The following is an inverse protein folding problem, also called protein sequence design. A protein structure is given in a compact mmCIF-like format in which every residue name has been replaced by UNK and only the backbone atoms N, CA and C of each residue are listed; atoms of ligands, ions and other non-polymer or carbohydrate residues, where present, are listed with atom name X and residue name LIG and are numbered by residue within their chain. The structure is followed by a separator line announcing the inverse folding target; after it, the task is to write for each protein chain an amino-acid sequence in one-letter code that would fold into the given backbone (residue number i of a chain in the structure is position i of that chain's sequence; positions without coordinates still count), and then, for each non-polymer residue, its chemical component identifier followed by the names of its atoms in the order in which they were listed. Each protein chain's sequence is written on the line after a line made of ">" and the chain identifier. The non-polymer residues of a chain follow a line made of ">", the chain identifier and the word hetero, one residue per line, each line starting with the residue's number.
data_IF_990815547590
#
_entry.id   IF_990815547590
#
_cell.length_a   1.000
_cell.length_b   1.000
_cell.length_c   1.000
_cell.angle_alpha   90.00
_cell.angle_beta   90.00
_cell.angle_gamma   90.00
#
_symmetry.space_group_name_H-M   'P 1'
#
loop_
_entity.id
_entity.type
_entity.pdbx_description
1 polymer ?
#
# COMPACT_ATOMS: atom_id res chain seq x y z
N UNK A 1 20.85 -13.36 -13.14
CA UNK A 1 20.15 -12.09 -12.88
C UNK A 1 19.87 -12.20 -14.29
N UNK A 2 19.61 -13.18 -15.02
CA UNK A 2 18.72 -13.10 -16.49
C UNK A 2 17.52 -13.34 -16.80
N UNK A 3 16.87 -14.39 -15.90
CA UNK A 3 15.78 -15.30 -16.46
C UNK A 3 14.35 -14.27 -15.61
N UNK A 4 14.33 -13.21 -14.68
CA UNK A 4 13.17 -12.92 -14.32
C UNK A 4 12.71 -11.79 -14.62
N UNK A 5 13.58 -10.81 -15.65
CA UNK A 5 12.97 -9.54 -16.36
C UNK A 5 12.72 -9.94 -17.57
N UNK A 6 13.09 -11.37 -18.33
CA UNK A 6 12.15 -12.51 -19.56
C UNK A 6 10.92 -12.37 -19.59
N UNK A 7 10.22 -12.99 -18.36
CA UNK A 7 8.74 -13.21 -18.15
C UNK A 7 7.85 -12.02 -18.00
N UNK A 8 8.36 -10.80 -17.92
CA UNK A 8 7.62 -9.56 -18.04
C UNK A 8 7.25 -9.39 -19.42
N UNK A 9 8.19 -9.43 -20.53
CA UNK A 9 8.05 -8.92 -22.17
C UNK A 9 7.07 -9.75 -22.80
N UNK A 10 6.64 -10.89 -22.54
CA UNK A 10 5.90 -11.73 -23.31
C UNK A 10 4.47 -12.39 -23.02
N UNK A 11 3.85 -11.21 -22.31
CA UNK A 11 2.15 -11.48 -22.37
C UNK A 11 1.46 -10.10 -22.98
N UNK A 12 2.21 -9.13 -23.68
CA UNK A 12 1.64 -8.55 -24.76
C UNK A 12 0.64 -9.02 -26.03
N UNK A 13 0.17 -9.36 -25.73
CA UNK A 13 -1.12 -9.84 -27.60
C UNK A 13 -2.53 -10.05 -26.47
N UNK A 14 -3.80 -9.36 -26.96
CA UNK A 14 -5.22 -9.27 -27.22
C UNK A 14 -5.67 -9.84 -26.03
N UNK A 15 -7.16 -8.99 -26.06
CA UNK A 15 -7.59 -8.42 -26.23
C UNK A 15 -9.14 -7.54 -25.10
N UNK A 16 -9.93 -6.83 -25.93
CA UNK A 16 -10.58 -6.11 -24.94
C UNK A 16 -11.82 -6.54 -25.50
N UNK A 17 -12.48 -6.88 -24.02
CA UNK A 17 -14.20 -6.76 -23.82
C UNK A 17 -14.33 -5.73 -22.42
N UNK A 18 -15.10 -4.64 -22.73
CA UNK A 18 -15.60 -3.87 -21.42
C UNK A 18 -16.65 -4.39 -20.76
N UNK A 19 -16.76 -4.63 -19.44
CA UNK A 19 -17.05 -4.54 -18.34
C UNK A 19 -18.02 -3.63 -17.48
N UNK A 20 -18.64 -3.07 -17.06
CA UNK A 20 -18.95 -1.77 -15.70
C UNK A 20 -18.96 -2.27 -14.34
N UNK A 21 -18.36 -2.26 -13.41
CA UNK A 21 -18.01 -2.17 -12.10
C UNK A 21 -19.41 -1.81 -11.48
N UNK A 22 -20.36 -2.18 -10.62
CA UNK A 22 -21.48 -1.23 -9.83
C UNK A 22 -20.80 -0.17 -8.58
N UNK A 23 -21.67 0.58 -8.85
CA UNK A 23 -21.62 1.70 -7.95
C UNK A 23 -22.13 1.28 -6.59
N UNK A 24 -21.58 0.94 -5.69
CA UNK A 24 -21.65 0.32 -3.93
C UNK A 24 -22.09 1.96 -3.53
N UNK A 25 -23.44 1.45 -3.43
CA UNK A 25 -24.04 3.23 -2.56
C UNK A 25 -23.58 3.09 -1.05
N UNK A 26 -23.48 4.09 -0.84
CA UNK A 26 -22.99 4.51 0.80
C UNK A 26 -23.54 4.09 1.53
N UNK A 27 -23.24 2.34 2.05
CA UNK A 27 -23.93 1.95 3.25
C UNK A 27 -23.62 2.56 4.59
N UNK A 28 -24.49 2.93 5.24
CA UNK A 28 -24.38 3.45 7.01
C UNK A 28 -23.89 2.42 7.46
N UNK A 29 -22.76 2.38 8.06
CA UNK A 29 -21.88 1.34 8.62
C UNK A 29 -22.80 1.13 10.33
N UNK A 30 -23.00 -0.35 10.62
CA UNK A 30 -23.87 -0.96 12.48
C UNK A 30 -22.82 -0.33 12.81
N UNK A 31 -23.50 0.46 14.30
CA UNK A 31 -22.75 1.22 15.08
C UNK A 31 -21.85 -0.25 15.59
N UNK A 32 -22.37 -1.27 15.74
CA UNK A 32 -21.76 -2.89 16.50
C UNK A 32 -20.09 -2.91 15.72
N UNK A 33 -20.38 -2.65 14.29
CA UNK A 33 -19.33 -3.01 13.36
C UNK A 33 -18.55 -1.81 13.34
N UNK A 34 -18.80 -0.56 13.71
CA UNK A 34 -18.06 0.18 13.43
C UNK A 34 -16.96 0.20 15.08
N UNK A 35 -17.68 -0.21 16.12
CA UNK A 35 -16.97 -0.10 17.33
C UNK A 35 -15.90 -1.45 17.16
N UNK A 36 -16.59 -2.67 16.66
CA UNK A 36 -15.27 -3.54 16.40
C UNK A 36 -14.25 -3.54 15.58
N UNK A 37 -14.78 -2.66 14.69
CA UNK A 37 -13.22 -2.47 13.89
C UNK A 37 -12.52 -1.11 14.33
N UNK A 38 -12.71 -0.48 15.19
CA UNK A 38 -11.92 0.72 15.40
C UNK A 38 -11.35 0.15 16.91
N UNK A 39 -11.91 -0.92 17.35
CA UNK A 39 -11.14 -1.32 18.62
C UNK A 39 -9.55 -2.06 17.79
N UNK A 40 -10.22 -3.09 17.03
CA UNK A 40 -9.05 -3.94 16.40
C UNK A 40 -7.78 -2.93 15.42
N UNK A 41 -8.32 -2.05 14.98
CA UNK A 41 -7.77 -1.35 14.17
C UNK A 41 -6.74 0.03 14.96
N UNK A 42 -7.51 0.11 16.22
CA UNK A 42 -6.90 1.20 17.35
C UNK A 42 -5.98 0.28 17.77
N UNK A 43 -6.02 -1.27 17.94
CA UNK A 43 -4.90 -1.28 19.12
C UNK A 43 -3.43 -1.80 17.92
N UNK A 44 -3.55 -1.57 16.98
CA UNK A 44 -2.21 -1.85 15.93
C UNK A 44 -1.85 -0.38 15.09
N UNK A 45 -2.74 0.23 14.72
CA UNK A 45 -2.60 1.43 13.66
C UNK A 45 -2.43 2.64 14.93
N UNK A 46 -1.22 3.38 14.68
CA UNK A 46 -1.03 4.51 15.19
C UNK A 46 -1.62 5.74 14.44
N UNK A 47 -1.41 5.20 12.97
CA UNK A 47 -1.97 6.44 11.86
C UNK A 47 -3.66 6.89 12.22
N UNK A 48 -4.25 5.11 12.53
CA UNK A 48 -6.04 5.49 12.94
C UNK A 48 -5.75 6.58 14.20
N UNK A 49 -5.78 6.14 15.19
CA UNK A 49 -5.53 6.75 16.39
C UNK A 49 -5.25 8.49 16.84
N UNK A 50 -4.39 8.98 15.73
CA UNK A 50 -4.66 10.13 15.84
C UNK A 50 -5.79 10.91 15.07
N UNK A 51 -6.19 10.12 13.94
CA UNK A 51 -7.45 10.65 13.05
C UNK A 51 -8.54 11.16 14.15
N UNK A 52 -9.32 12.26 13.45
CA UNK A 52 -10.52 12.75 13.98
C UNK A 52 -11.72 12.22 13.79
N UNK A 53 -12.88 11.95 14.95
CA UNK A 53 -13.53 10.65 14.72
C UNK A 53 -14.60 10.62 13.80
N UNK A 54 -14.74 12.19 13.10
CA UNK A 54 -15.46 11.82 11.47
C UNK A 54 -14.48 10.88 10.46
N UNK A 55 -12.60 11.35 10.49
CA UNK A 55 -12.01 10.69 9.36
C UNK A 55 -11.78 8.97 10.31
N UNK A 56 -12.01 8.87 11.25
CA UNK A 56 -11.87 7.23 11.62
C UNK A 56 -13.38 6.54 11.33
N UNK A 57 -14.33 7.24 11.46
CA UNK A 57 -15.81 6.87 10.83
C UNK A 57 -15.19 6.32 9.21
N UNK A 58 -14.63 7.08 8.24
CA UNK A 58 -14.53 7.02 6.78
C UNK A 58 -13.77 5.63 6.93
N UNK A 59 -12.78 5.77 7.46
CA UNK A 59 -11.44 4.86 7.64
C UNK A 59 -11.95 3.63 7.65
N UNK A 60 -12.74 3.23 9.00
CA UNK A 60 -13.41 2.38 9.57
C UNK A 60 -14.21 1.90 8.19
N UNK A 61 -15.60 2.56 7.36
CA UNK A 61 -16.21 2.49 6.82
C UNK A 61 -15.48 1.94 5.32
N UNK A 62 -13.85 2.63 4.76
CA UNK A 62 -13.30 2.53 3.79
C UNK A 62 -12.74 1.00 4.17
N UNK A 63 -12.25 0.55 5.08
CA UNK A 63 -11.71 -0.86 5.63
C UNK A 63 -12.56 -2.15 5.37
N UNK A 64 -14.14 -1.79 5.82
CA UNK A 64 -14.76 -2.95 6.16
C UNK A 64 -15.30 -2.81 4.36
N UNK A 65 -15.46 -2.04 3.04
CA UNK A 65 -15.96 -1.96 1.90
C UNK A 65 -14.39 -2.85 1.83
N UNK A 66 -13.47 -2.61 1.72
CA UNK A 66 -12.27 -3.14 0.57
C UNK A 66 -12.21 -4.72 1.65
N UNK A 67 -12.05 -4.97 2.99
CA UNK A 67 -12.42 -6.03 3.40
C UNK A 67 -13.65 -7.08 2.41
N UNK A 68 -14.64 -6.76 2.64
CA UNK A 68 -15.88 -7.31 1.82
C UNK A 68 -15.50 -7.73 0.08
N UNK A 69 -14.86 -6.74 -0.72
CA UNK A 69 -14.31 -7.14 -1.66
C UNK A 69 -13.14 -8.35 -2.13
N UNK A 70 -12.44 -8.54 -0.82
CA UNK A 70 -11.29 -9.44 -1.15
C UNK A 70 -11.98 -10.60 -0.71
N UNK A 71 -11.07 -11.82 -0.80
CA UNK A 71 -10.46 -13.06 -0.67
C UNK A 71 -9.68 -13.23 0.47
N UNK A 72 -9.68 -14.04 1.59
CA UNK A 72 -8.54 -13.70 2.26
C UNK A 72 -7.95 -15.31 2.46
N UNK A 73 -6.61 -15.70 2.45
CA UNK A 73 -6.62 -17.32 2.43
C UNK A 73 -5.11 -17.11 3.34
N UNK A 74 -5.36 -18.04 4.35
CA UNK A 74 -4.35 -18.30 5.55
C UNK A 74 -3.41 -19.49 5.04
N UNK A 75 -2.09 -19.81 5.12
CA UNK A 75 -1.34 -20.53 4.75
C UNK A 75 -0.31 -20.53 6.11
N UNK A 76 -0.60 -21.55 6.48
CA UNK A 76 0.18 -21.76 7.99
C UNK A 76 -0.11 -20.22 9.18
N UNK A 77 -1.33 -20.54 8.92
CA UNK A 77 -1.90 -19.11 10.21
C UNK A 77 -3.20 -19.79 9.99
N UNK A 78 -3.61 -19.63 11.36
CA UNK A 78 -5.23 -19.69 11.77
C UNK A 78 -5.95 -18.80 10.87
N UNK A 79 -7.42 -18.94 10.59
CA UNK A 79 -8.54 -18.26 10.06
C UNK A 79 -8.64 -17.07 11.00
N UNK A 80 -8.76 -15.92 11.15
CA UNK A 80 -8.68 -14.61 11.54
C UNK A 80 -9.48 -13.37 11.10
N UNK A 81 -10.43 -12.83 11.61
CA UNK A 81 -11.09 -11.81 11.08
C UNK A 81 -10.40 -10.87 11.53
N UNK A 82 -10.30 -10.18 12.45
CA UNK A 82 -9.03 -9.56 13.52
C UNK A 82 -7.76 -9.58 12.34
N UNK A 83 -7.20 -10.14 12.01
CA UNK A 83 -5.84 -10.23 10.49
C UNK A 83 -6.66 -9.72 9.35
N UNK A 84 -7.60 -9.99 8.93
CA UNK A 84 -8.30 -9.81 7.75
C UNK A 84 -8.81 -8.54 7.66
N UNK A 85 -9.06 -7.87 8.77
CA UNK A 85 -9.58 -6.50 9.18
C UNK A 85 -7.88 -5.96 9.47
N UNK A 86 -6.70 -6.13 9.76
CA UNK A 86 -5.80 -5.05 9.84
C UNK A 86 -4.70 -5.38 8.55
N UNK A 87 -5.18 -6.48 7.93
CA UNK A 87 -4.42 -6.33 6.40
C UNK A 87 -5.20 -5.55 5.44
N UNK A 88 -6.59 -5.18 5.56
CA UNK A 88 -7.75 -4.38 5.17
C UNK A 88 -6.91 -3.11 5.57
N UNK A 89 -6.81 -2.76 6.58
CA UNK A 89 -6.18 -1.44 7.27
C UNK A 89 -5.14 -1.12 6.95
N UNK A 90 -4.28 -1.73 6.48
CA UNK A 90 -2.70 -1.12 5.92
C UNK A 90 -3.37 -1.02 4.76
N UNK A 91 -3.90 -1.63 3.74
CA UNK A 91 -4.86 -1.17 2.66
C UNK A 91 -5.13 0.66 2.20
N UNK A 92 -6.01 0.69 3.25
CA UNK A 92 -6.51 1.88 3.23
C UNK A 92 -6.02 2.86 4.05
N UNK A 93 -4.86 2.67 4.75
CA UNK A 93 -3.97 3.69 5.19
C UNK A 93 -3.32 4.04 3.84
N UNK A 94 -2.51 3.32 3.42
CA UNK A 94 -1.68 3.50 1.72
C UNK A 94 -2.97 4.40 0.85
N UNK A 95 -4.30 4.82 1.20
CA UNK A 95 -5.29 5.00 -0.16
C UNK A 95 -6.22 5.49 0.58
N UNK A 96 -5.70 6.17 1.72
CA UNK A 96 -6.94 6.90 2.79
C UNK A 96 -7.48 8.10 2.05
N UNK A 97 -6.41 8.68 1.41
CA UNK A 97 -6.23 9.96 0.59
C UNK A 97 -7.07 9.74 -0.87
N UNK A 98 -7.12 8.77 -1.32
CA UNK A 98 -7.60 8.33 -2.81
C UNK A 98 -8.87 8.24 -2.98
N UNK A 99 -9.33 8.79 -4.26
CA UNK A 99 -11.13 8.07 -4.62
C UNK A 99 -11.35 6.61 -4.95
N UNK A 100 -10.24 5.85 -5.49
CA UNK A 100 -9.89 4.94 -5.84
C UNK A 100 -9.59 3.89 -4.74
N UNK A 101 -9.62 3.54 -3.72
CA UNK A 101 -9.39 2.78 -2.54
C UNK A 101 -9.27 1.64 -2.23
N UNK A 102 -9.84 1.21 -3.35
CA UNK A 102 -10.49 -0.48 -3.42
C UNK A 102 -9.68 -1.57 -4.30
N UNK A 103 -8.63 -0.89 -4.94
CA UNK A 103 -7.95 -1.86 -5.78
C UNK A 103 -7.94 -2.85 -6.45
N UNK A 104 -9.55 -2.82 -7.31
CA UNK A 104 -10.52 -3.73 -7.65
C UNK A 104 -9.63 -5.08 -8.35
N UNK A 105 -7.95 -4.56 -9.14
CA UNK A 105 -7.61 -5.54 -9.61
C UNK A 105 -7.27 -6.73 -8.82
N UNK A 106 -7.05 -6.28 -7.33
CA UNK A 106 -6.59 -7.49 -6.52
C UNK A 106 -7.68 -7.73 -5.77
N UNK A 107 -8.49 -9.08 -5.93
CA UNK A 107 -9.37 -9.76 -4.96
C UNK A 107 -8.91 -11.26 -4.36
N UNK A 108 -7.32 -11.63 -4.24
CA UNK A 108 -6.61 -12.38 -3.52
C UNK A 108 -5.91 -12.25 -2.82
N UNK A 109 -6.01 -11.87 -1.43
CA UNK A 109 -4.94 -11.67 -0.26
C UNK A 109 -4.82 -13.39 0.07
N UNK A 110 -3.02 -12.76 0.23
CA UNK A 110 -2.58 -14.38 0.53
C UNK A 110 -1.28 -14.32 1.99
N UNK A 111 -1.98 -14.81 3.35
CA UNK A 111 -1.48 -14.26 4.49
C UNK A 111 -0.65 -15.67 4.88
N UNK A 112 0.85 -15.30 4.85
CA UNK A 112 1.65 -16.39 5.26
C UNK A 112 2.15 -16.48 6.88
N UNK A 113 2.57 -17.23 7.46
CA UNK A 113 3.20 -17.14 9.20
C UNK A 113 4.65 -16.54 8.73
N UNK A 114 5.08 -16.74 8.34
CA UNK A 114 6.69 -16.44 8.12
C UNK A 114 7.10 -15.95 7.14
N UNK A 115 8.35 -15.78 6.96
CA UNK A 115 8.96 -15.59 5.37
C UNK A 115 9.46 -17.02 4.49
N UNK A 116 9.11 -17.18 3.20
CA UNK A 116 8.57 -18.01 2.53
C UNK A 116 9.12 -17.86 1.17
N UNK A 117 9.65 -19.26 1.05
CA UNK A 117 10.69 -19.09 -0.61
C UNK A 117 9.60 -19.62 -1.63
N UNK A 118 10.03 -18.81 -2.76
CA UNK A 118 8.84 -19.23 -4.22
C UNK A 118 9.75 -20.16 -4.70
N UNK A 119 8.94 -20.97 -5.37
CA UNK A 119 9.34 -22.13 -6.38
C UNK A 119 10.41 -21.47 -7.48
N UNK A 120 12.16 -22.63 -7.07
CA UNK A 120 12.99 -22.11 -7.77
C UNK A 120 13.60 -20.62 -7.62
N UNK A 121 13.72 -20.04 -6.04
CA UNK A 121 14.17 -18.80 -5.67
C UNK A 121 14.74 -19.49 -4.65
N UNK A 122 16.05 -18.63 -4.13
CA UNK A 122 16.86 -18.75 -2.97
C UNK A 122 16.80 -18.07 -2.15
N UNK A 123 16.28 -16.75 -2.32
CA UNK A 123 15.68 -15.46 -2.01
C UNK A 123 14.47 -16.12 -1.27
N UNK A 124 14.45 -15.54 0.67
CA UNK A 124 13.39 -15.10 1.18
C UNK A 124 12.46 -14.11 1.29
N UNK A 125 10.98 -14.28 0.68
CA UNK A 125 10.22 -13.59 0.60
C UNK A 125 9.33 -13.41 1.87
N UNK A 126 9.45 -11.93 2.00
CA UNK A 126 8.42 -11.51 3.29
C UNK A 126 6.42 -10.87 3.00
N UNK A 127 6.95 -10.67 1.72
CA UNK A 127 5.74 -10.25 0.50
C UNK A 127 6.04 -10.39 -0.76
N UNK A 128 5.38 -10.13 -1.74
CA UNK A 128 4.94 -10.11 -2.89
C UNK A 128 4.12 -9.64 -3.39
N UNK A 129 3.89 -8.38 -4.41
CA UNK A 129 2.53 -8.52 -5.60
C UNK A 129 2.38 -9.06 -7.02
N UNK A 130 2.19 -10.08 -6.77
CA UNK A 130 1.47 -10.92 -8.72
C UNK A 130 0.31 -10.85 -8.96
N UNK A 131 -0.62 -11.21 -10.70
CA UNK A 131 -1.57 -10.69 -11.14
C UNK A 131 -2.65 -11.72 -10.22
N UNK A 132 -1.47 -12.54 -9.93
CA UNK A 132 -3.06 -13.27 -8.92
C UNK A 132 -3.35 -13.38 -7.59
N UNK A 133 -2.47 -12.39 -6.85
CA UNK A 133 -2.84 -12.04 -5.34
C UNK A 133 -1.85 -11.11 -5.05
N UNK A 134 -1.96 -10.51 -3.99
CA UNK A 134 -1.21 -9.82 -2.48
C UNK A 134 -0.79 -10.52 -1.84
N UNK A 135 0.73 -10.97 -1.37
CA UNK A 135 1.28 -11.84 -0.31
C UNK A 135 2.10 -11.42 0.37
N UNK A 136 1.57 -11.89 2.06
CA UNK A 136 1.96 -11.05 2.96
C UNK A 136 2.33 -11.78 4.30
N UNK A 137 3.76 -12.12 4.79
CA UNK A 137 4.06 -12.86 5.88
C UNK A 137 3.41 -11.91 6.98
N UNK A 138 2.50 -12.60 8.04
CA UNK A 138 2.24 -12.03 9.18
C UNK A 138 2.93 -12.10 10.16
N UNK A 139 3.74 -12.42 10.45
CA UNK A 139 4.92 -12.37 11.79
C UNK A 139 5.59 -10.97 11.30
N UNK A 140 5.88 -10.73 10.03
CA UNK A 140 6.53 -9.51 9.27
C UNK A 140 5.47 -7.95 9.16
N UNK A 141 4.20 -8.49 9.10
CA UNK A 141 3.64 -7.48 8.98
C UNK A 141 3.26 -6.48 10.46
N UNK A 142 2.94 -7.57 11.66
CA UNK A 142 3.37 -7.51 12.79
C UNK A 142 4.28 -6.51 13.77
N UNK A 143 5.88 -7.01 13.05
CA UNK A 143 7.05 -6.90 13.24
C UNK A 143 6.77 -5.06 12.44
N UNK A 144 5.96 -4.52 11.46
CA UNK A 144 6.38 -3.48 10.84
C UNK A 144 5.07 -2.22 11.66
N UNK A 145 4.38 -2.93 12.35
CA UNK A 145 3.37 -1.85 13.16
C UNK A 145 3.83 -1.69 14.89
N UNK A 146 5.03 -2.74 15.30
CA UNK A 146 5.03 -2.72 16.26
C UNK A 146 7.03 -1.57 16.52
N UNK A 147 7.44 -1.96 15.49
CA UNK A 147 8.76 -1.66 15.56
C UNK A 147 8.67 0.12 15.15
N UNK A 148 8.87 0.88 15.66
CA UNK A 148 8.83 2.36 15.15
C UNK A 148 10.39 2.73 15.19
N UNK A 149 10.51 3.36 13.35
CA UNK A 149 11.95 4.00 13.45
C UNK A 149 12.73 2.98 12.23
N UNK A 150 12.37 1.79 12.14
CA UNK A 150 13.48 1.83 11.37
C UNK A 150 12.47 1.76 9.54
N UNK A 151 11.90 2.44 9.68
CA UNK A 151 11.24 2.56 8.44
C UNK A 151 11.04 1.31 7.33
N UNK A 152 10.47 0.17 8.35
CA UNK A 152 9.97 -0.99 7.42
C UNK A 152 8.45 -1.41 7.73
N UNK A 153 7.76 -1.21 6.93
CA UNK A 153 6.56 -1.83 7.07
C UNK A 153 6.14 -2.52 5.55
N UNK A 154 6.18 -3.75 5.82
CA UNK A 154 5.88 -5.07 4.84
C UNK A 154 4.66 -5.13 4.21
N UNK A 155 3.74 -4.53 4.99
CA UNK A 155 2.00 -4.26 4.42
C UNK A 155 1.83 -2.88 3.72
N UNK A 156 2.54 -1.91 4.14
CA UNK A 156 2.69 -0.75 3.25
C UNK A 156 3.30 -1.34 2.09
N UNK A 157 4.70 -1.50 2.42
CA UNK A 157 5.46 -1.80 0.84
C UNK A 157 4.45 -2.25 0.12
N UNK A 158 4.09 -3.66 0.25
CA UNK A 158 3.34 -4.40 -0.72
C UNK A 158 2.19 -3.83 -0.96
N UNK A 159 1.26 -2.85 -0.19
CA UNK A 159 -0.06 -2.14 -0.49
C UNK A 159 0.34 -1.15 -1.43
N UNK A 160 1.62 -0.60 -1.27
CA UNK A 160 2.14 0.47 -2.52
C UNK A 160 2.41 -0.26 -4.20
N UNK A 161 2.70 -1.38 -3.92
CA UNK A 161 3.19 -1.76 -5.13
C UNK A 161 1.82 -2.17 -5.85
N UNK A 162 0.73 -2.97 -4.83
CA UNK A 162 -0.54 -3.08 -5.58
C UNK A 162 -1.17 -1.87 -6.39
N UNK A 163 -1.12 -0.52 -5.39
CA UNK A 163 -1.23 0.44 -5.61
C UNK A 163 -1.31 0.69 -6.62
N UNK A 164 0.11 0.95 -6.83
CA UNK A 164 0.67 1.08 -8.33
C UNK A 164 0.33 0.13 -9.11
N UNK A 165 0.47 -1.30 -9.39
CA UNK A 165 -0.01 -2.27 -10.50
C UNK A 165 -1.49 -1.98 -10.65
N UNK A 166 -2.33 -1.49 -9.63
CA UNK A 166 -3.55 -1.51 -10.03
C UNK A 166 -4.43 -0.28 -11.15
N UNK A 167 -3.17 0.75 -10.86
CA UNK A 167 -3.21 2.10 -11.98
C UNK A 167 -2.96 2.07 -12.79
N UNK A 168 -2.00 1.39 -13.51
CA UNK A 168 -1.29 0.95 -14.63
C UNK A 168 -1.49 -0.11 -15.52
N UNK A 169 -1.63 -1.26 -14.76
CA UNK A 169 -2.45 -2.50 -15.67
C UNK A 169 -3.55 -3.00 -15.77
N UNK A 170 -4.63 -2.42 -14.41
CA UNK A 170 -6.03 -3.10 -14.44
C UNK A 170 -6.40 -2.01 -15.92
N UNK A 171 -7.25 -2.83 -16.79
CA UNK A 171 -8.68 -2.22 -17.30
C UNK A 171 -9.49 -1.43 -16.50
N UNK A 172 -9.70 -1.95 -15.40
CA UNK A 172 -10.76 -1.64 -14.72
C UNK A 172 -10.11 -0.30 -13.22
N UNK A 173 -10.85 1.14 -13.72
CA UNK A 173 -10.60 1.68 -13.25
C UNK A 173 -8.92 2.79 -12.36
N UNK A 174 -8.44 2.90 -13.65
CA UNK A 174 -7.33 3.45 -13.57
C UNK A 174 -7.73 5.21 -13.25
N UNK A 175 -6.91 5.50 -12.09
CA UNK A 175 -7.27 6.99 -11.31
C UNK A 175 -6.56 7.88 -12.12
N UNK A 176 -6.83 8.60 -13.24
CA UNK A 176 -6.37 9.85 -14.20
C UNK A 176 -5.57 10.63 -13.06
N UNK A 177 -5.92 10.94 -12.17
CA UNK A 177 -5.52 12.35 -11.19
C UNK A 177 -4.07 11.32 -10.39
N UNK A 178 -4.29 9.88 -10.04
CA UNK A 178 -3.20 9.19 -9.46
C UNK A 178 -1.74 9.14 -10.16
N UNK A 179 -2.52 8.59 -11.65
CA UNK A 179 -1.82 8.32 -12.72
C UNK A 179 -0.63 9.86 -13.29
N UNK A 180 -1.19 10.72 -13.53
CA UNK A 180 -0.70 12.12 -13.23
C UNK A 180 -0.23 12.54 -12.34
N UNK A 181 -0.28 12.38 -11.27
CA UNK A 181 0.66 13.16 -9.98
C UNK A 181 1.89 11.98 -9.93
N UNK A 182 1.54 10.44 -10.07
CA UNK A 182 2.44 9.76 -9.87
C UNK A 182 3.84 9.78 -10.92
N UNK A 183 3.51 10.15 -12.65
CA UNK A 183 4.34 10.59 -13.40
C UNK A 183 4.71 11.52 -13.14
N UNK A 184 4.23 12.73 -12.25
CA UNK A 184 5.03 13.71 -11.96
C UNK A 184 6.12 13.42 -10.68
N UNK A 185 5.50 12.33 -9.77
CA UNK A 185 5.92 12.20 -8.63
C UNK A 185 8.00 11.36 -9.43
N UNK A 186 7.28 10.64 -10.92
CA UNK A 186 8.67 9.88 -11.13
C UNK A 186 9.48 10.58 -12.05
N UNK A 187 8.80 11.92 -13.05
CA UNK A 187 9.86 13.05 -13.09
C UNK A 187 10.82 13.58 -12.21
N UNK A 188 10.25 14.17 -11.12
CA UNK A 188 10.73 15.16 -9.73
C UNK A 188 11.77 14.01 -9.18
N UNK A 189 11.35 13.02 -9.22
CA UNK A 189 12.02 12.05 -8.32
C UNK A 189 13.60 10.82 -8.97
N UNK A 190 13.39 10.72 -10.41
CA UNK A 190 14.00 10.25 -11.14
C UNK A 190 15.61 11.07 -10.94
N UNK A 191 15.63 12.25 -11.14
CA UNK A 191 16.97 12.59 -10.72
C UNK A 191 17.77 12.31 -8.89
N UNK A 192 16.67 12.18 -8.17
CA UNK A 192 17.37 11.87 -6.48
C UNK A 192 17.48 10.37 -6.22
N UNK A 193 16.81 9.65 -7.58
CA UNK A 193 17.72 8.13 -7.79
C UNK A 193 18.89 8.13 -8.25
N UNK A 194 19.29 9.13 -9.16
CA UNK A 194 20.31 8.89 -10.16
C UNK A 194 21.60 9.89 -9.30
N UNK A 195 21.14 10.67 -8.26
CA UNK A 195 22.04 11.46 -7.74
C UNK A 195 22.76 10.10 -6.41
N UNK A 196 22.16 9.59 -5.61
CA UNK A 196 21.68 9.01 -4.67
C UNK A 196 22.71 7.41 -5.00
N UNK A 197 22.87 6.87 -5.86
CA UNK A 197 23.25 5.92 -6.53
C UNK A 197 24.76 6.35 -6.84
N UNK A 198 24.94 7.55 -7.33
CA UNK A 198 25.84 7.95 -7.54
C UNK A 198 27.27 8.48 -6.51
N UNK A 199 26.37 8.76 -5.14
CA UNK A 199 26.64 9.38 -4.08
C UNK A 199 26.69 8.41 -2.61
N UNK A 200 26.15 7.33 -2.86
CA UNK A 200 25.65 6.33 -1.81
C UNK A 200 25.72 7.19 -0.73
N UNK A 201 24.56 8.17 -0.69
CA UNK A 201 24.08 8.99 0.93
C UNK A 201 22.75 8.83 0.34
N UNK A 202 22.13 8.37 1.13
CA UNK A 202 20.24 8.63 1.43
C UNK A 202 19.55 8.37 3.02
N UNK A 203 18.62 9.14 2.76
CA UNK A 203 17.50 8.72 3.74
C UNK A 203 16.71 7.24 3.99
N UNK A 204 16.96 6.93 2.38
CA UNK A 204 16.32 5.72 2.44
C UNK A 204 16.57 4.50 2.51
N UNK A 205 16.62 3.48 2.66
CA UNK A 205 17.41 2.11 2.87
C UNK A 205 18.22 2.00 1.52
N UNK A 206 19.20 1.11 1.49
CA UNK A 206 19.90 0.70 0.04
C UNK A 206 18.81 0.06 -0.94
N UNK A 207 17.99 -0.72 -0.18
CA UNK A 207 17.01 -1.68 -0.96
C UNK A 207 16.26 -0.70 -1.88
N UNK A 208 15.44 0.11 -1.54
CA UNK A 208 15.16 1.36 -2.49
C UNK A 208 15.59 1.86 -3.96
N UNK A 209 17.26 1.44 -3.88
CA UNK A 209 17.55 1.97 -5.07
C UNK A 209 17.71 0.76 -5.72
N UNK A 210 17.24 -0.43 -5.83
CA UNK A 210 17.18 -1.61 -6.62
C UNK A 210 16.46 -1.45 -8.13
N UNK A 211 15.78 -0.59 -7.44
CA UNK A 211 14.83 -0.44 -9.17
C UNK A 211 13.15 0.73 -8.61
N UNK A 212 13.01 1.44 -10.14
CA UNK A 212 11.70 2.74 -9.58
C UNK A 212 10.65 2.06 -8.68
N UNK A 213 10.27 0.70 -8.82
CA UNK A 213 8.99 -0.10 -7.92
C UNK A 213 9.79 -0.12 -6.97
N UNK A 214 10.63 -0.48 -6.23
CA UNK A 214 11.25 -0.52 -4.89
C UNK A 214 11.57 0.77 -4.44
N UNK A 215 11.91 1.90 -5.13
CA UNK A 215 12.31 2.94 -4.86
C UNK A 215 10.74 3.86 -4.33
N UNK A 216 9.24 3.53 -5.06
CA UNK A 216 8.12 3.61 -4.52
C UNK A 216 7.57 3.44 -3.36
N UNK A 217 7.82 1.82 -3.16
CA UNK A 217 7.22 0.95 -1.80
C UNK A 217 8.14 1.71 -0.84
N UNK A 218 9.62 1.46 -0.93
CA UNK A 218 10.29 1.99 0.34
C UNK A 218 10.31 3.44 0.85
N UNK A 219 10.16 4.59 -0.39
CA UNK A 219 9.52 5.73 -0.60
C UNK A 219 8.29 6.16 0.48
N UNK A 220 7.33 5.34 0.46
CA UNK A 220 5.60 5.04 1.03
C UNK A 220 5.81 4.78 2.23
N UNK A 221 6.76 3.39 2.65
CA UNK A 221 7.04 3.20 3.50
C UNK A 221 7.64 4.29 4.85
N UNK A 222 8.64 4.76 4.68
CA UNK A 222 9.11 6.29 4.97
C UNK A 222 8.32 7.26 5.66
N UNK A 223 7.51 7.84 4.92
CA UNK A 223 6.49 8.30 4.29
C UNK A 223 5.56 8.16 5.80
N UNK A 224 5.07 7.01 5.64
CA UNK A 224 4.23 6.76 7.40
C UNK A 224 4.44 6.33 8.22
N UNK A 225 5.97 5.55 8.28
CA UNK A 225 6.64 5.04 9.65
C UNK A 225 7.54 6.26 10.46
N UNK A 226 8.00 7.09 9.67
CA UNK A 226 8.79 8.27 9.66
C UNK A 226 8.69 9.85 9.18
N UNK A 227 7.32 9.89 8.54
CA UNK A 227 6.90 11.71 7.79
C UNK A 227 8.08 12.61 8.44
N UNK A 228 8.19 13.15 10.05
CA UNK A 228 9.30 13.74 9.70
C UNK A 228 10.55 13.77 9.77
N UNK A 229 10.70 12.51 9.64
CA UNK A 229 12.56 12.33 9.65
C UNK A 229 12.47 12.00 7.71
N UNK A 230 11.29 11.81 7.05
CA UNK A 230 11.32 11.93 5.68
C UNK A 230 11.55 13.50 5.57
N UNK A 231 10.31 14.25 5.06
CA UNK A 231 11.01 15.56 5.49
C UNK A 231 11.89 16.61 5.60
N UNK A 232 12.72 16.09 6.73
CA UNK A 232 14.06 16.73 7.39
C UNK A 232 14.80 16.56 6.18
N UNK A 233 14.80 15.07 5.82
CA UNK A 233 16.18 14.62 5.00
C UNK A 233 15.91 14.50 3.19
N UNK A 234 14.62 14.72 2.94
CA UNK A 234 14.29 14.39 1.60
C UNK A 234 13.49 15.00 1.17
N UNK A 235 13.06 16.34 1.02
CA UNK A 235 11.90 17.41 1.89
C UNK A 235 11.15 17.00 0.04
N UNK A 236 11.91 17.28 -1.14
CA UNK A 236 11.11 16.75 -2.68
C UNK A 236 10.22 15.69 -2.72
N UNK A 237 10.67 14.83 -2.19
CA UNK A 237 10.26 13.19 -2.26
C UNK A 237 9.32 13.40 -1.26
N UNK A 238 9.15 13.90 -0.22
CA UNK A 238 8.11 13.92 1.09
C UNK A 238 6.76 14.51 0.21
N UNK A 239 7.28 16.14 -0.40
CA UNK A 239 6.09 16.84 -0.86
C UNK A 239 5.47 16.20 -2.29
N UNK A 240 6.09 15.48 -2.99
CA UNK A 240 5.84 14.74 -4.16
C UNK A 240 4.71 13.30 -3.33
N UNK A 241 5.17 12.63 -2.30
CA UNK A 241 4.53 11.49 -1.82
C UNK A 241 2.82 12.34 -0.98
N UNK A 242 3.12 13.65 -0.68
CA UNK A 242 1.87 14.34 -0.30
C UNK A 242 0.83 14.48 -1.36
N UNK A 243 1.40 14.26 -2.82
CA UNK A 243 0.54 15.28 -3.82
C UNK A 243 0.01 13.92 -4.55
N UNK A 244 0.94 12.79 -4.74
CA UNK A 244 0.16 11.64 -5.26
C UNK A 244 -0.54 10.78 -4.26
N UNK A 245 -0.57 10.84 -3.01
CA UNK A 245 -1.21 10.22 -2.03
C UNK A 245 -2.31 10.48 -1.69
N UNK A 246 -1.92 12.13 -1.76
CA UNK A 246 -3.70 13.14 -1.12
C UNK A 246 -3.62 13.50 0.24
N UNK A 247 -2.31 12.83 0.67
CA UNK A 247 -1.73 12.78 2.15
C UNK A 247 -1.07 13.68 2.94
N UNK A 248 -0.72 13.61 4.16
CA UNK A 248 0.45 14.01 5.26
C UNK A 248 -0.13 13.87 6.50
N UNK A 249 0.70 12.59 6.36
CA UNK A 249 0.97 11.95 7.54
C UNK A 249 1.58 12.54 9.29
N UNK A 250 2.13 13.42 8.83
CA UNK A 250 2.42 14.42 10.12
C UNK A 250 1.50 15.33 10.67
N UNK A 251 0.24 15.54 10.45
CA UNK A 251 -0.93 16.29 10.44
C UNK A 251 -1.74 15.43 11.23
N UNK A 252 -3.10 15.88 11.86
CA UNK A 252 -4.25 14.73 12.53
C UNK A 252 -4.91 14.64 11.61
N UNK A 253 -5.39 15.04 10.54
CA UNK A 253 -6.26 15.07 9.16
C UNK A 253 -5.80 13.83 8.49
N UNK A 254 -4.47 13.64 8.32
CA UNK A 254 -3.93 13.26 7.63
C UNK A 254 -4.07 13.14 5.67
N UNK A 255 -5.41 13.93 5.73
CA UNK A 255 -5.67 14.31 4.44
C UNK A 255 -5.52 15.67 3.76
N UNK A 256 -4.91 15.79 2.87
CA UNK A 256 -4.83 17.76 1.97
C UNK A 256 -5.90 18.02 1.57
N UNK A 257 -6.97 17.69 0.66
CA UNK A 257 -7.99 17.63 0.42
C UNK A 257 -8.52 15.91 0.03
N UNK A 258 -10.01 16.63 1.48
CA UNK A 258 -11.29 15.58 1.46
C UNK A 258 -12.12 15.14 -0.07
N UNK A 259 -11.66 13.79 -0.07
CA UNK A 259 -12.35 13.01 -1.13
C UNK A 259 -13.51 12.12 -0.86
N UNK A 260 -14.68 12.17 -1.51
CA UNK A 260 -15.32 11.39 -0.74
C UNK A 260 -15.20 10.29 -1.66
#
# INVERSE_FOLDING_TARGET
>A
MHSFLRKLNNIFAQRSIATSIPFIEEMELDESVYENYAYIIGSVFTYFNDLPDDLKRKFVRRTYQYRKLKKFHYIGVEHSEDTAILVSASAVQVTFGLKNYQMAFFKDIYILADAYHMDNDNELYVGHVAPDGIYLSWKHFLYGYSYKNDNVNVAVHEMSHALLYNNYFAQFGGDSNFRLNYEKFSLTTGPILADVITNRRSYLRNYAFTNMHEFWAVSVEAFFENPVGLRQNMPDLYDSLCKVLNQDPSTTSKLLVEVD
#
